data_IF_139398382600
#
_entry.id   IF_139398382600
#
_cell.length_a   1.000
_cell.length_b   1.000
_cell.length_c   1.000
_cell.angle_alpha   90.00
_cell.angle_beta   90.00
_cell.angle_gamma   90.00
#
_symmetry.space_group_name_H-M   'P 1'
#
loop_
_entity.id
_entity.type
_entity.pdbx_description
1 polymer ?
#
# COMPACT_ATOMS: atom_id res chain seq x y z
N UNK A 1 13.66 12.23 11.15
CA UNK A 1 14.33 11.71 9.98
C UNK A 1 13.74 10.43 9.10
N UNK A 2 13.36 10.26 7.96
CA UNK A 2 12.76 9.74 7.23
C UNK A 2 13.62 8.55 6.91
N UNK A 3 13.31 6.63 7.16
CA UNK A 3 14.45 6.11 6.98
C UNK A 3 14.18 5.80 5.47
N UNK A 4 15.79 5.39 4.90
CA UNK A 4 16.58 5.14 3.51
C UNK A 4 15.68 3.89 3.52
N UNK A 5 14.37 3.46 3.43
CA UNK A 5 13.71 2.14 2.53
C UNK A 5 14.00 1.76 1.62
N UNK A 6 14.90 1.01 0.91
CA UNK A 6 15.82 0.40 -0.25
C UNK A 6 15.32 -0.55 -0.98
N UNK A 7 14.83 0.22 -1.77
CA UNK A 7 14.59 -1.37 -2.68
C UNK A 7 15.38 -0.41 -4.13
N UNK A 8 16.05 -1.73 -4.83
CA UNK A 8 16.59 -1.43 -5.68
C UNK A 8 15.92 -2.06 -6.75
N UNK A 9 16.06 -1.02 -8.21
CA UNK A 9 15.36 -1.61 -9.20
C UNK A 9 14.22 -1.80 -9.57
N UNK A 10 13.22 -0.51 -8.87
CA UNK A 10 11.83 -0.60 -8.56
C UNK A 10 11.63 -0.29 -10.09
N UNK A 11 10.48 -0.58 -10.55
CA UNK A 11 9.69 -0.06 -11.91
C UNK A 11 8.65 0.62 -11.38
N UNK A 12 8.12 0.23 -10.66
CA UNK A 12 6.62 0.54 -10.54
C UNK A 12 5.98 0.99 -8.76
N UNK A 13 5.66 1.77 -8.69
CA UNK A 13 5.07 2.33 -7.34
C UNK A 13 3.34 2.48 -7.29
N UNK A 14 2.95 1.70 -6.43
CA UNK A 14 1.35 2.05 -6.13
C UNK A 14 0.91 1.91 -4.83
N UNK A 15 0.08 2.74 -4.82
CA UNK A 15 -0.46 2.78 -3.28
C UNK A 15 -1.94 1.88 -3.06
N UNK A 16 -2.60 1.31 -1.85
CA UNK A 16 -3.00 0.96 -2.17
C UNK A 16 -4.56 1.66 -1.82
N UNK A 17 -5.62 1.55 -2.23
CA UNK A 17 -6.58 2.00 -2.56
C UNK A 17 -7.17 3.26 -0.73
N UNK A 18 -6.22 2.45 0.29
CA UNK A 18 -7.08 3.01 1.35
C UNK A 18 -5.62 4.01 1.63
N UNK A 19 -4.52 3.74 1.05
CA UNK A 19 -3.55 4.23 1.17
C UNK A 19 -2.41 4.31 2.65
N UNK A 20 -3.09 3.46 2.88
CA UNK A 20 -2.11 2.88 4.54
C UNK A 20 -0.83 2.06 4.22
N UNK A 21 -0.93 1.19 3.10
CA UNK A 21 0.13 0.75 2.07
C UNK A 21 0.71 0.73 1.21
N UNK A 22 2.35 0.81 0.81
CA UNK A 22 2.92 1.28 -0.39
C UNK A 22 3.20 -0.46 -0.90
N UNK A 23 2.69 -0.25 -2.58
CA UNK A 23 3.54 -0.98 -3.05
C UNK A 23 5.07 -0.69 -3.80
N UNK A 24 5.24 -1.63 -3.97
CA UNK A 24 6.92 -1.38 -4.75
C UNK A 24 7.04 -2.32 -5.75
N UNK A 25 7.79 -2.80 -7.27
CA UNK A 25 8.00 -3.57 -7.37
C UNK A 25 9.11 -3.40 -9.21
N UNK A 26 10.22 -4.92 -8.70
CA UNK A 26 11.21 -4.84 -10.10
C UNK A 26 10.28 -5.73 -11.02
N UNK A 27 9.90 -4.98 -12.57
CA UNK A 27 9.20 -5.99 -12.95
C UNK A 27 10.56 -6.58 -14.45
N UNK A 28 9.89 -7.69 -14.27
CA UNK A 28 10.67 -8.52 -15.37
C UNK A 28 10.13 -8.11 -17.36
N UNK A 29 8.91 -7.05 -17.24
CA UNK A 29 8.95 -6.96 -18.27
C UNK A 29 9.63 -5.51 -18.73
N UNK A 30 10.37 -4.92 -17.81
CA UNK A 30 11.51 -4.21 -17.92
C UNK A 30 12.84 -4.34 -17.70
N UNK A 31 12.94 -5.50 -16.69
CA UNK A 31 14.47 -5.75 -16.76
C UNK A 31 14.60 -7.19 -16.33
N UNK A 32 15.50 -8.21 -16.88
CA UNK A 32 16.13 -9.76 -16.05
C UNK A 32 16.80 -9.50 -15.01
N UNK A 33 17.27 -9.01 -14.08
CA UNK A 33 17.85 -8.60 -12.82
C UNK A 33 17.00 -8.26 -11.77
N UNK A 34 17.12 -9.18 -10.77
CA UNK A 34 16.58 -8.75 -9.37
C UNK A 34 14.99 -8.36 -9.47
N UNK A 35 14.09 -9.15 -10.15
CA UNK A 35 12.44 -9.22 -10.34
C UNK A 35 11.85 -9.50 -8.74
N UNK A 36 11.14 -8.24 -7.89
CA UNK A 36 10.76 -9.00 -6.71
C UNK A 36 9.72 -7.91 -6.51
N UNK A 37 8.92 -7.61 -5.49
CA UNK A 37 7.89 -6.93 -4.62
C UNK A 37 7.82 -6.89 -3.56
N UNK A 38 7.74 -5.57 -3.14
CA UNK A 38 8.11 -5.14 -1.46
C UNK A 38 7.16 -4.45 -0.99
N UNK A 39 6.12 -4.72 -0.15
CA UNK A 39 5.17 -3.94 0.70
C UNK A 39 5.43 -3.14 1.84
N UNK A 40 5.48 -2.29 2.06
CA UNK A 40 5.39 -1.04 2.91
C UNK A 40 4.14 -0.54 3.76
N UNK A 41 4.36 -0.52 5.37
CA UNK A 41 3.55 0.11 5.98
C UNK A 41 3.42 2.14 5.14
N UNK A 42 2.78 2.91 6.02
CA UNK A 42 2.88 4.05 5.65
C UNK A 42 3.91 4.58 6.59
N UNK A 43 4.20 3.95 7.50
CA UNK A 43 5.68 4.21 8.59
C UNK A 43 6.76 4.07 7.55
N UNK A 44 7.08 3.13 6.68
CA UNK A 44 8.37 2.86 5.61
C UNK A 44 8.85 1.63 6.68
N UNK A 45 7.80 0.92 7.28
CA UNK A 45 8.00 -0.55 7.36
C UNK A 45 8.37 -1.62 6.62
N UNK A 46 9.46 -2.23 6.35
CA UNK A 46 8.96 -3.27 5.14
C UNK A 46 8.46 -4.39 5.88
N UNK A 47 6.93 -4.91 5.47
CA UNK A 47 5.72 -5.44 5.80
C UNK A 47 6.13 -7.10 5.29
N UNK A 48 6.25 -7.11 3.73
CA UNK A 48 6.94 -8.27 2.90
C UNK A 48 7.52 -7.79 2.06
N UNK A 49 8.70 -8.60 1.47
CA UNK A 49 9.48 -8.86 0.33
C UNK A 49 9.75 -10.09 -0.07
N UNK A 50 9.40 -10.11 -1.54
CA UNK A 50 9.79 -11.63 -2.40
C UNK A 50 10.17 -11.43 -3.27
N UNK A 51 11.00 -12.38 -4.02
CA UNK A 51 12.05 -12.25 -4.94
C UNK A 51 11.10 -13.44 -5.58
N UNK A 52 11.13 -12.96 -6.75
CA UNK A 52 10.05 -13.87 -7.56
C UNK A 52 10.34 -13.95 -9.39
N UNK A 53 11.36 -15.00 -9.28
CA UNK A 53 12.07 -15.41 -10.97
C UNK A 53 10.87 -14.77 -12.22
N UNK A 54 11.36 -13.71 -13.09
CA UNK A 54 10.29 -13.47 -13.66
C UNK A 54 9.12 -12.99 -13.42
N UNK A 55 8.96 -12.04 -12.44
CA UNK A 55 8.03 -11.70 -11.92
C UNK A 55 7.02 -10.06 -12.44
N UNK A 56 6.03 -10.49 -13.05
CA UNK A 56 5.46 -9.37 -14.03
C UNK A 56 4.82 -8.35 -13.63
N UNK A 57 4.01 -8.41 -12.57
CA UNK A 57 3.40 -7.51 -12.01
C UNK A 57 2.48 -7.58 -10.84
N UNK A 58 2.14 -6.67 -9.74
CA UNK A 58 1.38 -7.07 -8.90
C UNK A 58 0.32 -5.81 -8.74
N UNK A 59 -1.39 -6.27 -8.59
CA UNK A 59 -2.18 -4.70 -8.42
C UNK A 59 -3.02 -5.03 -7.15
N UNK A 60 -2.94 -3.72 -6.23
CA UNK A 60 -4.37 -3.98 -5.64
C UNK A 60 -5.62 -4.20 -5.62
N UNK A 61 -6.18 -4.63 -5.24
CA UNK A 61 -7.32 -5.33 -5.03
C UNK A 61 -8.29 -3.76 -5.31
N UNK A 62 -9.09 -3.80 -6.16
CA UNK A 62 -9.61 -2.06 -6.34
C UNK A 62 -10.75 -2.17 -5.12
N UNK A 63 -10.96 -0.97 -4.35
CA UNK A 63 -11.82 -1.11 -3.36
C UNK A 63 -13.20 -0.81 -3.18
N UNK A 64 -14.16 -1.91 -3.32
CA UNK A 64 -15.41 -2.04 -3.34
C UNK A 64 -15.96 -0.84 -2.70
N UNK A 65 -17.03 -0.25 -3.93
CA UNK A 65 -17.71 0.87 -3.23
C UNK A 65 -18.36 0.98 -1.71
N UNK A 66 -18.39 2.31 -0.95
CA UNK A 66 -18.91 2.21 0.27
C UNK A 66 -19.97 2.10 0.45
N UNK A 67 -20.58 1.24 1.71
CA UNK A 67 -22.30 1.16 1.76
C UNK A 67 -22.68 1.92 2.75
N UNK A 68 -21.95 3.12 2.92
CA UNK A 68 -22.20 4.46 3.90
C UNK A 68 -23.41 5.19 2.84
N UNK A 69 -24.01 5.86 3.71
CA UNK A 69 -24.52 7.13 3.01
C UNK A 69 -24.05 8.24 3.05
N UNK A 70 -24.31 9.53 1.95
CA UNK A 70 -23.98 10.46 2.39
C UNK A 70 -23.49 11.23 3.54
N UNK A 71 -24.45 11.09 4.28
CA UNK A 71 -24.71 11.49 5.85
C UNK A 71 -23.96 10.89 6.75
N UNK A 72 -23.86 9.55 6.68
CA UNK A 72 -22.96 8.55 7.47
C UNK A 72 -21.31 9.04 7.32
N UNK A 73 -21.12 9.35 5.56
CA UNK A 73 -19.89 9.62 5.70
C UNK A 73 -19.50 11.02 6.08
N UNK A 74 -20.28 11.82 6.09
CA UNK A 74 -20.17 13.58 7.01
C UNK A 74 -19.92 13.10 7.91
N UNK A 75 -20.70 12.44 9.02
CA UNK A 75 -20.39 12.07 10.24
C UNK A 75 -19.29 11.18 10.49
N UNK A 76 -18.80 10.09 9.87
CA UNK A 76 -17.48 9.76 10.01
C UNK A 76 -16.33 10.66 10.01
N UNK A 77 -16.37 11.38 9.39
CA UNK A 77 -16.06 12.51 8.97
C UNK A 77 -15.52 13.55 10.05
N UNK A 78 -16.42 14.07 10.49
CA UNK A 78 -17.20 15.26 11.70
C UNK A 78 -16.40 14.18 13.07
N UNK A 79 -16.30 13.18 13.05
CA UNK A 79 -16.36 12.41 14.27
C UNK A 79 -14.90 11.80 14.31
N UNK A 80 -14.61 12.00 13.42
CA UNK A 80 -12.81 10.61 13.15
C UNK A 80 -11.92 10.44 14.60
N UNK A 81 -11.89 11.21 14.96
CA UNK A 81 -10.64 11.19 16.58
C UNK A 81 -11.21 10.28 17.35
N UNK A 82 -13.12 10.22 17.69
CA UNK A 82 -13.62 9.54 18.12
C UNK A 82 -13.99 8.30 18.02
N UNK A 83 -14.25 8.11 17.16
CA UNK A 83 -14.53 6.61 16.18
C UNK A 83 -12.61 6.25 16.34
N UNK A 84 -11.57 7.07 16.33
CA UNK A 84 -10.36 6.25 16.39
C UNK A 84 -9.98 5.78 17.09
N UNK A 85 -10.65 6.37 18.65
CA UNK A 85 -10.40 5.59 19.97
C UNK A 85 -10.57 4.39 20.18
N UNK A 86 -11.97 4.22 19.34
CA UNK A 86 -12.13 2.61 19.42
C UNK A 86 -11.15 1.60 18.68
N UNK A 87 -10.60 2.14 18.16
CA UNK A 87 -9.49 0.80 17.14
C UNK A 87 -8.56 1.25 17.45
N UNK A 88 -7.74 2.36 18.88
CA UNK A 88 -6.66 2.48 18.92
C UNK A 88 -6.00 1.40 20.27
N UNK A 89 -7.27 0.33 19.98
CA UNK A 89 -7.11 -1.07 21.23
C UNK A 89 -6.63 -2.17 19.91
#
# INVERSE_FOLDING_TARGET
>A
MIGSGEHYGITDLEWDPSGRYVLTSGSAWRHTMKNDYAVWDFRENELTKQIIERFKQILWCPRPRTLLSKEQQCEVRRNLREIGRTFDE
#
